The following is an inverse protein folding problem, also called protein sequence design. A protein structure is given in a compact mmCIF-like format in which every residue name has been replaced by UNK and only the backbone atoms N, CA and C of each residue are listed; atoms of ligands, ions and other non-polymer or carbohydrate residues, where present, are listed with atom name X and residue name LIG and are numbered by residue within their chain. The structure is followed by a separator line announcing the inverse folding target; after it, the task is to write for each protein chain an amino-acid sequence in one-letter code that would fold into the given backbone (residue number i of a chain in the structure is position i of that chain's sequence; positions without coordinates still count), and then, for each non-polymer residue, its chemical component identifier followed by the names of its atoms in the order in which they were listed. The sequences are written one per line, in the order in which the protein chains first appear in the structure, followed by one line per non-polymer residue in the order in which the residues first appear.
data_IF_238109071410
#
_entry.id   IF_238109071410
#
_cell.length_a   1.000
_cell.length_b   1.000
_cell.length_c   1.000
_cell.angle_alpha   90.00
_cell.angle_beta   90.00
_cell.angle_gamma   90.00
#
_symmetry.space_group_name_H-M   'P 1'
#
loop_
_entity.id
_entity.type
_entity.pdbx_description
1 polymer ?
#
# COMPACT_ATOMS: atom_id res chain seq x y z
N UNK A 1 -27.39 2.61 3.21
CA UNK A 1 -26.63 2.91 1.96
C UNK A 1 -26.41 4.78 2.39
N UNK A 2 -25.27 5.16 2.69
CA UNK A 2 -24.91 6.45 3.17
C UNK A 2 -24.84 7.20 2.32
N UNK A 3 -26.48 7.98 1.47
CA UNK A 3 -26.68 9.16 0.80
C UNK A 3 -25.77 10.15 1.08
N UNK A 4 -25.19 10.02 2.33
CA UNK A 4 -24.79 11.86 3.36
C UNK A 4 -23.19 11.79 2.91
N UNK A 5 -22.61 10.49 2.74
CA UNK A 5 -21.24 10.58 2.84
C UNK A 5 -20.68 11.24 1.10
N UNK A 6 -21.48 11.40 0.37
CA UNK A 6 -21.50 11.71 -1.14
C UNK A 6 -22.68 12.12 -1.67
N UNK A 7 -22.43 13.47 -1.86
CA UNK A 7 -23.26 14.45 -2.16
C UNK A 7 -23.62 14.30 -3.93
N UNK A 8 -24.72 14.46 -4.65
CA UNK A 8 -24.87 15.00 -6.01
C UNK A 8 -23.79 16.16 -7.09
N UNK A 9 -23.73 16.98 -6.17
CA UNK A 9 -22.48 17.57 -7.15
C UNK A 9 -21.50 17.32 -7.14
N UNK A 10 -20.59 16.49 -6.08
CA UNK A 10 -19.64 15.82 -5.98
C UNK A 10 -19.24 14.42 -6.65
N UNK A 11 -20.31 13.79 -6.87
CA UNK A 11 -20.78 13.19 -8.12
C UNK A 11 -20.63 13.22 -9.42
N UNK A 12 -20.85 14.80 -9.62
CA UNK A 12 -21.25 15.56 -10.94
C UNK A 12 -19.73 16.00 -11.25
N UNK A 13 -19.08 16.68 -10.12
CA UNK A 13 -17.63 16.79 -10.32
C UNK A 13 -16.80 15.92 -10.48
N UNK A 14 -16.85 14.76 -9.89
CA UNK A 14 -15.90 13.82 -10.03
C UNK A 14 -16.16 13.26 -11.68
N UNK A 15 -17.37 13.08 -12.29
CA UNK A 15 -17.61 12.24 -13.15
C UNK A 15 -16.70 13.61 -14.25
N UNK A 16 -17.30 14.59 -14.30
CA UNK A 16 -16.58 15.29 -15.18
C UNK A 16 -14.65 15.33 -14.90
N UNK A 17 -14.31 15.35 -13.48
CA UNK A 17 -12.75 15.23 -12.98
C UNK A 17 -12.37 14.15 -13.55
N UNK A 18 -12.71 12.49 -13.85
CA UNK A 18 -12.77 11.48 -14.34
C UNK A 18 -12.92 11.49 -15.51
N UNK A 19 -13.70 11.98 -16.56
CA UNK A 19 -13.47 12.05 -17.73
C UNK A 19 -12.48 11.99 -18.91
N UNK A 20 -12.69 10.66 -19.55
CA UNK A 20 -11.35 9.95 -20.52
C UNK A 20 -10.59 9.19 -19.69
N UNK A 21 -10.16 9.10 -18.45
CA UNK A 21 -9.64 8.15 -17.48
C UNK A 21 -10.27 7.00 -18.09
N UNK A 22 -8.90 5.94 -18.12
CA UNK A 22 -8.95 4.55 -18.99
C UNK A 22 -8.19 3.41 -17.87
N UNK A 23 -7.16 4.07 -17.60
CA UNK A 23 -6.21 3.40 -16.29
C UNK A 23 -6.63 4.10 -14.82
N UNK A 24 -7.01 2.73 -14.06
CA UNK A 24 -6.82 3.06 -12.83
C UNK A 24 -5.79 2.29 -11.70
N UNK A 25 -5.04 3.00 -11.27
CA UNK A 25 -4.18 2.37 -10.30
C UNK A 25 -3.88 2.47 -9.08
N UNK A 26 -3.95 1.64 -8.09
CA UNK A 26 -4.56 1.15 -7.26
C UNK A 26 -3.03 1.26 -6.51
N UNK A 27 -3.09 1.32 -5.44
CA UNK A 27 -1.84 1.37 -4.16
C UNK A 27 -2.47 0.19 -3.62
N UNK A 28 -1.17 -0.62 -2.77
CA UNK A 28 -1.83 -2.21 -2.45
C UNK A 28 -1.94 -2.39 -0.85
N UNK A 29 -1.08 -1.56 -0.18
CA UNK A 29 -0.83 -2.00 1.42
C UNK A 29 -1.26 -0.49 1.65
N UNK A 30 -2.53 -1.28 3.30
CA UNK A 30 -3.69 0.01 3.45
C UNK A 30 -4.74 0.83 2.66
N UNK A 31 -4.49 0.30 1.21
CA UNK A 31 -5.83 0.84 -0.01
C UNK A 31 -6.26 -0.42 -0.13
N UNK A 32 -6.00 -1.44 -0.69
CA UNK A 32 -6.30 -2.70 -1.47
C UNK A 32 -6.37 -4.06 -0.23
N UNK A 33 -5.51 -4.06 0.58
CA UNK A 33 -5.10 -4.71 1.61
C UNK A 33 -5.26 -4.18 2.76
N UNK A 34 -5.53 -4.75 4.25
CA UNK A 34 -5.49 -4.08 5.35
C UNK A 34 -3.88 -4.59 5.65
N UNK A 35 -2.79 -3.74 4.98
CA UNK A 35 -1.81 -4.61 5.43
C UNK A 35 -1.59 -4.39 7.27
N UNK A 36 -2.19 -2.91 8.24
CA UNK A 36 -1.96 -2.98 9.84
C UNK A 36 -2.63 -4.65 10.24
N UNK A 37 -3.59 -4.62 9.52
CA UNK A 37 -4.52 -6.10 10.18
C UNK A 37 -3.72 -7.49 9.96
N UNK A 38 -3.04 -7.13 8.63
CA UNK A 38 -2.13 -8.96 8.46
C UNK A 38 -1.08 -8.56 8.84
N UNK A 39 -0.42 -7.55 9.13
CA UNK A 39 0.67 -7.30 9.68
C UNK A 39 1.06 -7.68 11.09
N UNK A 40 -0.35 -7.25 11.93
CA UNK A 40 -0.09 -7.43 13.19
C UNK A 40 -0.30 -8.71 13.59
N UNK A 41 -1.26 -9.29 12.96
CA UNK A 41 -1.79 -10.51 12.65
C UNK A 41 -0.24 -11.70 12.54
N UNK A 42 0.49 -11.80 11.53
CA UNK A 42 1.86 -12.26 10.91
C UNK A 42 2.73 -12.17 12.47
N UNK A 43 3.21 -11.01 12.62
CA UNK A 43 4.07 -10.28 13.96
C UNK A 43 3.75 -11.44 15.49
N UNK A 44 2.03 -11.38 15.27
CA UNK A 44 1.51 -12.48 16.93
C UNK A 44 2.53 -13.89 16.89
N UNK A 45 2.17 -13.95 15.05
CA UNK A 45 2.32 -15.58 14.97
C UNK A 45 4.10 -15.85 14.92
N UNK A 46 4.90 -14.56 14.37
CA UNK A 46 6.14 -14.59 14.45
C UNK A 46 6.81 -14.62 15.71
N UNK A 47 5.94 -13.76 16.80
CA UNK A 47 6.53 -14.05 18.00
C UNK A 47 6.52 -15.51 18.62
N UNK A 48 5.72 -16.34 18.48
CA UNK A 48 5.37 -17.16 18.97
C UNK A 48 6.18 -18.48 18.53
N UNK A 49 6.29 -18.39 16.75
CA UNK A 49 6.87 -19.35 16.18
C UNK A 49 8.47 -19.23 16.30
N UNK A 50 9.15 -17.98 16.60
CA UNK A 50 10.45 -17.73 16.75
C UNK A 50 10.94 -17.39 17.91
N UNK A 51 10.40 -17.73 19.25
CA UNK A 51 10.47 -17.58 20.33
C UNK A 51 11.35 -16.19 21.33
N UNK A 52 10.34 -15.08 20.73
CA UNK A 52 10.71 -14.05 20.95
C UNK A 52 10.13 -13.60 22.64
N UNK A 53 9.82 -14.45 23.22
CA UNK A 53 10.04 -14.41 24.98
C UNK A 53 10.73 -14.16 25.51
N UNK A 54 12.16 -14.75 25.18
CA UNK A 54 13.72 -14.72 25.14
C UNK A 54 14.11 -13.22 25.43
N UNK A 55 13.45 -12.57 24.29
CA UNK A 55 14.05 -10.71 24.83
C UNK A 55 12.52 -10.04 25.24
N UNK A 56 11.53 -10.37 25.43
CA UNK A 56 10.23 -9.69 25.33
C UNK A 56 9.73 -10.12 26.58
N UNK A 57 8.77 -9.48 27.28
CA UNK A 57 8.41 -10.14 28.45
C UNK A 57 6.74 -9.92 27.96
N UNK A 58 6.25 -9.80 26.89
CA UNK A 58 4.65 -10.27 26.07
C UNK A 58 4.84 -9.67 24.37
N UNK A 59 4.18 -10.25 23.48
CA UNK A 59 4.00 -10.24 22.29
C UNK A 59 3.61 -9.05 21.97
N UNK A 60 2.68 -8.04 22.85
CA UNK A 60 2.25 -6.94 22.48
C UNK A 60 3.66 -5.94 23.09
N UNK A 61 4.30 -6.13 23.94
CA UNK A 61 5.56 -5.17 24.11
C UNK A 61 6.44 -5.36 22.60
N UNK A 62 6.42 -6.51 22.28
CA UNK A 62 7.86 -6.84 20.61
C UNK A 62 6.21 -5.95 19.86
N UNK A 63 5.21 -6.30 19.27
CA UNK A 63 5.15 -5.56 18.70
C UNK A 63 4.69 -3.79 18.57
N UNK A 64 4.51 -3.61 19.49
CA UNK A 64 4.78 -2.27 19.71
C UNK A 64 6.31 -1.57 18.98
N UNK A 65 6.99 -2.64 19.73
CA UNK A 65 8.06 -1.76 19.60
C UNK A 65 8.48 -2.22 17.87
N UNK A 66 8.06 -3.46 17.15
CA UNK A 66 8.51 -3.73 16.40
C UNK A 66 7.77 -2.55 15.46
N UNK A 67 6.34 -2.20 15.60
CA UNK A 67 5.84 -1.42 14.35
C UNK A 67 6.52 0.25 14.77
N UNK A 68 7.09 0.87 16.13
CA UNK A 68 7.66 2.31 15.91
C UNK A 68 8.82 2.19 14.84
N UNK A 69 9.50 1.06 15.19
CA UNK A 69 10.97 1.08 14.92
C UNK A 69 10.58 0.68 12.86
N UNK A 70 10.05 -0.02 12.49
CA UNK A 70 9.72 -0.38 10.96
C UNK A 70 8.95 1.11 10.00
N UNK A 71 7.85 1.50 11.14
CA UNK A 71 7.71 3.26 10.67
C UNK A 71 8.63 3.95 10.54
N UNK A 72 9.52 4.18 10.92
CA UNK A 72 10.44 5.22 10.99
C UNK A 72 11.70 4.56 9.68
N UNK A 73 12.03 3.41 10.08
CA UNK A 73 12.89 2.88 8.85
C UNK A 73 11.95 2.69 7.85
N UNK A 74 10.66 2.70 7.30
CA UNK A 74 9.99 2.82 5.97
C UNK A 74 9.70 4.41 5.73
N UNK A 75 10.22 5.54 6.37
CA UNK A 75 10.40 7.01 6.21
C UNK A 75 11.62 7.16 5.29
N UNK A 76 12.54 6.35 5.98
CA UNK A 76 14.32 6.85 5.81
C UNK A 76 14.29 6.12 4.16
N UNK A 77 13.75 5.03 4.59
CA UNK A 77 13.79 4.39 2.51
C UNK A 77 13.05 4.71 2.04
N UNK A 78 11.66 4.96 2.10
CA UNK A 78 10.82 6.05 1.13
C UNK A 78 11.55 7.36 0.49
N UNK A 79 12.39 7.85 1.40
CA UNK A 79 13.30 9.02 1.22
C UNK A 79 14.83 8.91 0.52
N UNK A 80 14.78 7.13 0.07
CA UNK A 80 16.17 6.15 -0.03
C UNK A 80 17.48 6.96 0.62
N UNK A 81 17.20 7.37 1.97
CA UNK A 81 18.33 7.20 2.67
C UNK A 81 18.99 5.60 3.26
N UNK A 82 18.42 4.81 3.34
CA UNK A 82 18.84 3.58 3.39
C UNK A 82 18.28 2.70 2.43
N UNK A 83 18.88 1.73 2.27
CA UNK A 83 19.16 0.13 1.69
C UNK A 83 17.84 -0.32 2.07
N UNK A 84 17.06 -1.18 0.96
CA UNK A 84 16.20 -2.62 1.61
C UNK A 84 16.79 -3.40 2.71
N UNK A 85 17.74 -3.95 2.66
CA UNK A 85 18.68 -4.63 3.15
C UNK A 85 18.95 -4.05 4.92
N UNK A 86 19.05 -2.76 4.61
CA UNK A 86 19.36 -2.35 6.30
C UNK A 86 17.94 -2.08 6.43
N UNK A 87 16.56 -1.59 6.23
CA UNK A 87 15.52 -1.73 6.59
C UNK A 87 14.88 -3.00 6.67
N UNK A 88 15.23 -4.52 6.20
CA UNK A 88 14.85 -5.92 6.54
C UNK A 88 15.71 -6.06 7.79
N UNK A 89 16.95 -5.95 8.12
CA UNK A 89 17.64 -6.00 8.73
C UNK A 89 17.14 -5.29 10.28
N UNK A 90 17.08 -4.02 9.94
CA UNK A 90 16.96 -2.92 11.70
C UNK A 90 15.51 -3.26 12.05
N UNK A 91 14.58 -3.73 11.36
CA UNK A 91 12.93 -3.78 11.50
C UNK A 91 12.60 -4.74 12.74
N UNK A 92 13.54 -5.57 12.88
CA UNK A 92 14.10 -6.80 13.69
C UNK A 92 15.40 -6.35 14.90
N UNK A 93 16.58 -6.46 14.30
CA UNK A 93 17.27 -5.68 15.44
C UNK A 93 16.93 -4.92 16.03
N UNK A 94 16.61 -3.52 15.83
CA UNK A 94 16.60 -2.04 16.60
C UNK A 94 15.61 -2.70 17.46
N UNK A 95 13.93 -3.23 17.65
CA UNK A 95 13.88 -3.82 18.78
C UNK A 95 14.35 -4.68 19.80
N UNK A 96 15.21 -5.83 19.35
CA UNK A 96 15.82 -6.75 20.41
C UNK A 96 17.22 -5.83 20.91
N UNK A 97 17.58 -4.70 20.06
CA UNK A 97 18.85 -3.66 20.72
C UNK A 97 17.91 -2.70 22.19
N UNK A 98 16.96 -2.38 22.00
CA UNK A 98 16.04 -1.95 23.03
C UNK A 98 16.38 -2.57 24.39
N UNK A 99 16.53 -3.84 24.28
CA UNK A 99 16.03 -5.16 25.55
C UNK A 99 17.11 -5.72 25.51
N UNK A 100 18.48 -5.29 24.88
CA UNK A 100 19.50 -6.07 24.94
C UNK A 100 20.34 -5.47 23.85
N UNK A 101 21.22 -3.74 24.62
CA UNK A 101 22.02 -3.28 24.42
C UNK A 101 23.20 -3.88 24.09
N UNK A 102 23.85 -5.04 23.99
CA UNK A 102 24.91 -5.51 23.77
C UNK A 102 24.80 -6.47 22.17
N UNK A 103 23.75 -6.85 21.57
CA UNK A 103 23.71 -6.91 20.74
C UNK A 103 24.48 -6.71 19.64
N UNK A 104 25.40 -6.89 18.81
CA UNK A 104 26.13 -6.60 17.49
C UNK A 104 25.07 -6.81 16.31
N UNK A 105 25.11 -6.37 15.11
CA UNK A 105 24.53 -6.47 13.72
C UNK A 105 25.49 -7.92 13.43
N UNK A 106 26.27 -7.71 13.70
CA UNK A 106 26.81 -9.15 13.38
C UNK A 106 26.72 -10.58 13.70
N UNK A 107 26.46 -10.15 15.14
CA UNK A 107 25.93 -11.43 16.11
C UNK A 107 24.58 -11.57 15.53
N UNK A 108 23.71 -10.64 15.22
CA UNK A 108 21.96 -11.09 14.87
C UNK A 108 21.78 -11.38 13.17
N UNK A 109 22.64 -11.57 13.05
CA UNK A 109 22.78 -10.82 11.47
C UNK A 109 21.42 -12.31 10.70
N UNK A 110 22.22 -13.47 11.06
CA UNK A 110 21.28 -14.71 10.60
C UNK A 110 20.10 -14.48 11.79
N UNK A 111 19.88 -14.13 12.74
CA UNK A 111 18.54 -14.32 13.05
C UNK A 111 17.83 -13.15 12.37
N UNK A 112 18.34 -12.21 12.31
CA UNK A 112 17.36 -10.90 11.91
C UNK A 112 16.41 -11.64 10.53
N UNK A 113 17.62 -12.40 9.71
CA UNK A 113 17.45 -12.76 8.34
C UNK A 113 16.31 -14.11 8.34
N UNK A 114 16.29 -14.72 9.60
CA UNK A 114 15.18 -15.70 9.59
C UNK A 114 13.97 -15.13 10.25
N UNK A 115 14.22 -14.34 11.07
CA UNK A 115 12.72 -13.57 11.42
C UNK A 115 11.83 -12.54 10.37
N UNK A 116 12.53 -12.26 9.47
CA UNK A 116 12.43 -11.32 8.38
C UNK A 116 11.72 -12.49 7.13
N UNK A 117 12.85 -13.48 7.16
CA UNK A 117 11.70 -14.60 6.42
C UNK A 117 10.84 -15.52 6.73
N UNK A 118 10.40 -15.67 8.02
CA UNK A 118 9.00 -16.18 8.81
C UNK A 118 8.04 -15.07 8.69
N UNK A 119 8.46 -14.05 8.90
CA UNK A 119 7.17 -12.76 8.82
C UNK A 119 6.92 -12.62 7.88
N UNK A 120 7.71 -12.48 6.70
CA UNK A 120 7.36 -12.53 5.82
C UNK A 120 6.06 -13.21 4.53
N UNK A 121 6.65 -14.95 5.10
CA UNK A 121 6.07 -16.14 4.78
C UNK A 121 4.48 -15.86 5.68
N UNK A 122 4.32 -15.85 6.76
CA UNK A 122 3.79 -15.29 7.52
C UNK A 122 2.17 -14.05 7.46
N UNK A 123 3.34 -13.14 6.56
CA UNK A 123 2.39 -11.88 6.22
C UNK A 123 1.74 -12.02 4.91
N UNK A 124 2.45 -13.32 3.75
CA UNK A 124 1.82 -13.32 2.56
C UNK A 124 0.97 -14.03 2.87
N UNK A 125 0.12 -15.36 4.07
CA UNK A 125 -0.63 -15.97 4.43
C UNK A 125 -2.09 -15.08 4.55
N UNK A 126 -1.86 -14.10 5.14
CA UNK A 126 -3.22 -13.17 5.82
C UNK A 126 -3.60 -12.39 4.64
N UNK A 127 -5.29 -12.44 4.70
CA UNK A 127 -6.01 -12.04 3.43
C UNK A 127 -6.96 -11.16 3.71
N UNK A 128 -7.12 -10.31 4.82
CA UNK A 128 -7.40 -9.03 5.30
C UNK A 128 -7.34 -8.16 4.34
N UNK A 129 -8.81 -7.74 3.59
CA UNK A 129 -9.00 -6.41 2.86
C UNK A 129 -9.54 -5.66 3.01
N UNK A 130 -9.67 -4.35 2.80
CA UNK A 130 -9.92 -3.31 2.94
C UNK A 130 -11.61 -3.12 2.71
N UNK A 131 -12.23 -2.42 3.65
CA UNK A 131 -13.77 -2.83 2.95
C UNK A 131 -14.28 -2.09 1.91
N UNK A 132 -14.76 -3.14 0.81
CA UNK A 132 -14.97 -2.31 -0.28
C UNK A 132 -14.22 -2.38 -1.55
N UNK A 133 -13.10 -2.85 -1.18
CA UNK A 133 -11.61 -3.18 -2.36
C UNK A 133 -12.03 -4.18 -3.15
N UNK A 134 -12.23 -5.64 -2.96
CA UNK A 134 -13.57 -6.34 -3.88
C UNK A 134 -13.96 -5.96 -4.40
N UNK A 135 -15.17 -4.92 -4.41
CA UNK A 135 -15.85 -4.80 -4.83
C UNK A 135 -15.75 -3.87 -5.85
N UNK A 136 -14.78 -2.77 -5.91
CA UNK A 136 -14.31 -1.61 -6.40
C UNK A 136 -13.63 -1.76 -7.47
N UNK A 137 -12.59 -3.22 -7.19
CA UNK A 137 -11.90 -3.72 -8.18
C UNK A 137 -12.86 -4.91 -9.77
N UNK A 138 -13.73 -5.30 -8.81
CA UNK A 138 -14.44 -5.57 -9.66
C UNK A 138 -15.77 -5.16 -10.16
N UNK A 139 -16.06 -3.98 -9.54
CA UNK A 139 -16.83 -3.15 -10.43
C UNK A 139 -15.59 -2.15 -11.68
N UNK A 140 -15.00 -1.69 -11.38
CA UNK A 140 -14.07 -1.12 -12.58
C UNK A 140 -13.90 -2.09 -13.77
N UNK A 141 -13.52 -3.37 -13.66
CA UNK A 141 -13.35 -4.65 -14.60
C UNK A 141 -14.41 -4.94 -15.18
N UNK A 142 -15.83 -4.74 -14.60
CA UNK A 142 -17.35 -5.01 -15.44
C UNK A 142 -17.21 -3.58 -15.79
N UNK A 143 -16.92 -2.21 -15.70
CA UNK A 143 -16.95 -1.23 -15.90
C UNK A 143 -15.85 -1.02 -17.38
N UNK A 144 -14.94 -1.81 -17.80
CA UNK A 144 -13.68 -2.00 -18.96
C UNK A 144 -13.02 -0.85 -18.69
N UNK A 145 -12.66 -0.48 -17.01
CA UNK A 145 -11.13 0.10 -16.88
C UNK A 145 -10.56 -0.84 -16.27
N UNK A 146 -9.32 -0.33 -17.29
CA UNK A 146 -7.66 -0.57 -17.08
C UNK A 146 -7.53 -0.90 -15.68
N UNK A 147 -6.86 -2.14 -15.37
CA UNK A 147 -6.04 -1.86 -13.69
C UNK A 147 -5.07 -2.13 -13.43
N UNK A 148 -4.14 -1.34 -12.89
CA UNK A 148 -2.62 -1.70 -12.59
C UNK A 148 -2.68 -1.29 -10.70
N UNK A 149 -1.32 -1.84 -10.70
CA UNK A 149 -1.31 -2.05 -9.13
C UNK A 149 0.23 -0.87 -9.18
N UNK A 150 0.18 -0.02 -8.37
CA UNK A 150 1.51 0.66 -8.18
C UNK A 150 1.73 0.62 -6.28
N UNK A 151 3.00 0.04 -6.24
CA UNK A 151 3.22 -0.28 -5.09
C UNK A 151 4.55 0.67 -4.48
N UNK A 152 4.99 0.61 -3.45
CA UNK A 152 6.46 0.77 -3.01
C UNK A 152 6.47 -0.10 -2.27
N UNK A 153 5.82 -1.39 -2.02
CA UNK A 153 6.56 -2.64 -1.03
C UNK A 153 8.07 -3.73 -2.00
N UNK A 154 8.13 -4.11 -1.24
CA UNK A 154 9.27 -5.28 -2.07
C UNK A 154 8.25 -6.41 -3.75
N UNK A 155 9.12 -6.49 -4.09
CA UNK A 155 8.62 -7.68 -4.92
C UNK A 155 7.97 -8.76 -5.03
N UNK A 156 9.22 -10.19 -4.49
CA UNK A 156 8.76 -10.97 -3.52
C UNK A 156 7.39 -11.26 -3.06
N UNK A 157 7.37 -9.95 -2.02
CA UNK A 157 6.42 -10.19 -1.13
C UNK A 157 4.74 -9.66 -2.31
N UNK A 158 4.75 -8.54 -2.77
CA UNK A 158 3.64 -7.94 -3.25
C UNK A 158 3.16 -8.52 -4.48
N UNK A 159 3.63 -9.84 -4.90
CA UNK A 159 3.21 -10.63 -5.60
C UNK A 159 2.32 -12.04 -5.08
N UNK A 160 3.09 -12.09 -4.27
CA UNK A 160 2.43 -13.43 -2.96
C UNK A 160 1.40 -12.54 -2.48
N UNK A 161 0.89 -11.49 -2.03
CA UNK A 161 -0.29 -10.68 -1.51
C UNK A 161 -0.86 -11.03 -2.37
N UNK A 162 -1.26 -10.42 -3.59
CA UNK A 162 -1.97 -10.20 -4.61
C UNK A 162 -2.69 -11.71 -5.14
N UNK A 163 -1.94 -12.66 -5.16
CA UNK A 163 -2.04 -13.57 -5.31
C UNK A 163 -3.23 -14.44 -3.99
N UNK A 164 -2.57 -14.24 -3.05
CA UNK A 164 -3.24 -15.08 -1.70
C UNK A 164 -4.80 -14.52 -1.51
N UNK A 165 -4.79 -12.62 -2.11
CA UNK A 165 -6.21 -12.55 -2.06
C UNK A 165 -6.83 -12.68 -3.63
N UNK A 166 -6.18 -13.44 -4.95
CA UNK A 166 -6.76 -13.31 -5.87
C UNK A 166 -6.92 -12.23 -6.53
N UNK A 167 -6.30 -11.30 -6.25
CA UNK A 167 -5.97 -10.12 -7.21
C UNK A 167 -5.42 -10.49 -8.44
N UNK A 168 -4.29 -11.23 -8.58
CA UNK A 168 -3.58 -11.16 -9.64
C UNK A 168 -4.45 -11.70 -10.66
N UNK A 169 -5.37 -12.13 -10.79
CA UNK A 169 -6.60 -12.51 -11.88
C UNK A 169 -6.90 -11.08 -12.11
N UNK A 170 -7.20 -9.97 -11.63
CA UNK A 170 -8.17 -8.96 -11.96
C UNK A 170 -7.71 -7.70 -12.53
N UNK A 171 -6.18 -8.23 -12.01
CA UNK A 171 -5.48 -6.48 -12.51
C UNK A 171 -4.24 -6.95 -13.91
N UNK A 172 -4.50 -5.87 -14.74
CA UNK A 172 -3.42 -5.55 -16.23
C UNK A 172 -2.25 -5.23 -15.82
N UNK A 173 -2.10 -4.81 -15.27
CA UNK A 173 -0.37 -4.33 -14.86
C UNK A 173 -0.24 -4.20 -13.02
N UNK A 174 1.12 -5.03 -12.80
CA UNK A 174 1.96 -4.37 -11.69
C UNK A 174 3.13 -3.68 -11.80
N UNK A 175 3.23 -2.62 -11.25
CA UNK A 175 4.37 -1.96 -10.94
C UNK A 175 4.61 -1.83 -9.60
N UNK A 176 6.15 -2.29 -9.17
CA UNK A 176 6.90 -1.87 -7.73
C UNK A 176 8.13 -1.22 -8.29
N UNK A 177 7.95 -0.65 -7.35
CA UNK A 177 9.04 0.42 -6.72
C UNK A 177 10.45 -0.44 -6.38
N UNK A 178 10.51 -1.52 -6.15
CA UNK A 178 11.67 -2.59 -5.65
C UNK A 178 11.94 -3.01 -7.34
N UNK A 179 11.05 -3.59 -8.21
CA UNK A 179 11.81 -3.55 -9.72
C UNK A 179 12.62 -2.57 -10.71
N UNK A 180 11.88 -1.14 -9.98
CA UNK A 180 12.77 -0.29 -10.88
C UNK A 180 13.49 0.88 -9.99
N UNK A 181 13.62 0.23 -8.74
CA UNK A 181 15.07 1.09 -7.83
C UNK A 181 14.38 2.34 -7.73
N UNK A 182 13.20 2.82 -7.44
CA UNK A 182 12.43 4.69 -7.13
C UNK A 182 11.35 3.65 -6.76
N UNK A 183 11.16 4.95 -5.83
CA UNK A 183 9.56 4.41 -4.84
C UNK A 183 8.60 6.05 -5.27
N UNK A 184 7.66 5.94 -5.13
CA UNK A 184 6.67 6.56 -5.03
C UNK A 184 7.13 7.88 -4.22
N UNK A 185 7.06 8.95 -4.19
CA UNK A 185 6.05 10.15 -5.04
C UNK A 185 7.37 10.40 -6.27
N UNK A 186 8.17 9.61 -6.68
CA UNK A 186 9.13 10.22 -7.73
C UNK A 186 8.24 9.62 -9.27
N UNK A 187 8.28 10.64 -9.99
CA UNK A 187 7.90 10.86 -11.07
C UNK A 187 8.04 9.83 -12.72
N UNK A 188 9.48 9.34 -11.82
CA UNK A 188 10.28 7.97 -12.75
C UNK A 188 9.10 6.83 -12.38
N UNK A 189 8.38 6.53 -11.60
CA UNK A 189 7.46 5.08 -11.56
C UNK A 189 6.36 5.54 -11.98
N UNK A 190 6.03 6.28 -12.03
CA UNK A 190 4.44 6.97 -12.68
C UNK A 190 4.88 6.68 -14.06
N UNK A 191 5.84 7.67 -14.75
CA UNK A 191 6.25 7.10 -16.11
C UNK A 191 6.48 5.77 -16.40
N UNK A 192 7.32 4.87 -15.90
CA UNK A 192 7.04 3.38 -15.95
C UNK A 192 5.79 3.04 -16.18
N UNK A 193 5.07 3.01 -15.28
CA UNK A 193 3.16 2.44 -15.32
C UNK A 193 2.48 2.84 -16.08
N UNK A 194 2.98 3.97 -17.01
CA UNK A 194 2.42 4.50 -18.08
C UNK A 194 2.68 3.57 -19.14
N UNK A 195 3.99 3.40 -19.26
CA UNK A 195 4.64 2.65 -20.44
C UNK A 195 4.10 1.66 -20.16
N UNK A 196 4.01 0.59 -19.26
CA UNK A 196 3.42 -0.39 -18.74
C UNK A 196 2.23 -0.62 -18.95
N UNK A 197 1.30 0.51 -19.29
CA UNK A 197 -0.07 0.37 -19.59
C UNK A 197 -0.21 0.34 -21.44
N UNK A 198 0.99 0.83 -21.80
CA UNK A 198 0.84 1.16 -23.35
C UNK A 198 -0.08 2.47 -23.63
N UNK A 199 -0.32 3.55 -22.75
CA UNK A 199 -1.31 4.67 -22.59
C UNK A 199 -0.18 5.67 -21.99
N UNK A 200 -0.05 6.64 -22.74
CA UNK A 200 1.48 7.91 -22.54
C UNK A 200 0.59 9.05 -22.17
N UNK A 201 -0.67 9.31 -22.18
CA UNK A 201 -1.44 10.50 -21.88
C UNK A 201 -1.69 10.78 -20.64
N UNK A 202 -0.80 11.02 -19.73
CA UNK A 202 -1.09 11.47 -18.11
C UNK A 202 -2.86 11.51 -17.85
N UNK A 203 -3.67 12.25 -18.90
CA UNK A 203 -5.22 12.96 -18.43
C UNK A 203 -5.64 11.15 -18.18
N UNK A 204 -4.92 9.78 -18.77
CA UNK A 204 -6.20 8.89 -19.12
C UNK A 204 -5.84 7.69 -17.38
N UNK A 205 -4.66 8.28 -16.54
CA UNK A 205 -4.63 7.54 -15.45
C UNK A 205 -4.83 8.49 -14.11
N UNK A 206 -5.82 7.68 -13.33
CA UNK A 206 -5.64 7.67 -12.27
C UNK A 206 -5.45 6.54 -10.85
N UNK A 207 -4.79 7.69 -10.15
CA UNK A 207 -3.92 6.75 -8.83
C UNK A 207 -5.22 6.68 -7.60
N UNK A 208 -5.59 5.64 -6.90
CA UNK A 208 -6.16 5.87 -5.72
C UNK A 208 -5.51 4.99 -4.34
N UNK A 209 -4.95 5.61 -3.94
CA UNK A 209 -3.95 5.06 -2.55
C UNK A 209 -4.20 5.94 -1.28
N UNK A 210 -3.96 5.68 -0.27
CA UNK A 210 -4.29 5.65 1.15
C UNK A 210 -3.34 7.16 1.45
N UNK A 211 -1.83 7.14 0.98
CA UNK A 211 -1.11 8.34 1.39
C UNK A 211 -0.90 9.27 0.84
N UNK A 212 -1.08 10.50 1.03
CA UNK A 212 -1.50 11.77 0.41
C UNK A 212 0.00 12.09 -0.21
N UNK A 213 0.93 11.80 0.43
CA UNK A 213 2.63 11.90 0.20
C UNK A 213 3.30 11.31 -1.11
N UNK A 214 3.03 10.20 -0.81
CA UNK A 214 3.50 9.29 -1.87
C UNK A 214 2.38 9.19 -2.85
N UNK A 215 1.23 8.59 -2.95
CA UNK A 215 0.22 8.24 -3.91
C UNK A 215 0.15 9.52 -4.80
N UNK A 216 -0.91 10.06 -3.83
CA UNK A 216 -1.89 11.44 -4.17
C UNK A 216 -0.60 12.44 -4.98
N UNK A 217 0.55 12.95 -4.55
CA UNK A 217 1.33 14.05 -4.30
C UNK A 217 2.17 13.64 -6.19
N UNK A 218 2.44 12.05 -6.02
CA UNK A 218 3.34 11.78 -7.13
C UNK A 218 2.42 11.50 -8.23
N UNK A 219 1.19 11.06 -8.13
CA UNK A 219 0.01 11.16 -9.25
C UNK A 219 0.00 12.53 -9.70
N UNK A 220 -0.13 13.67 -8.95
CA UNK A 220 -0.75 14.95 -9.31
C UNK A 220 0.25 15.37 -9.99
N UNK A 221 1.67 15.06 -9.54
CA UNK A 221 3.28 15.95 -10.29
C UNK A 221 3.23 15.59 -11.37
N UNK A 222 2.95 14.00 -11.63
CA UNK A 222 3.04 13.38 -12.74
C UNK A 222 1.97 13.40 -13.87
N UNK A 223 1.13 14.98 -13.50
CA UNK A 223 -0.22 15.02 -14.48
C UNK A 223 -1.72 13.99 -14.88
N UNK A 224 -1.33 13.08 -13.53
CA UNK A 224 -2.84 11.76 -13.41
C UNK A 224 -3.70 12.92 -12.24
N UNK A 225 -4.66 11.88 -12.86
CA UNK A 225 -5.77 12.48 -11.37
C UNK A 225 -5.30 11.54 -10.27
N UNK A 226 -5.61 11.73 -8.97
CA UNK A 226 -5.89 11.37 -7.91
C UNK A 226 -7.23 10.76 -6.78
N UNK A 227 -7.79 9.84 -6.26
CA UNK A 227 -8.27 9.49 -5.17
C UNK A 227 -7.54 9.29 -3.58
N UNK A 228 -7.85 9.60 -3.06
CA UNK A 228 -7.03 9.80 -1.45
C UNK A 228 -8.59 8.67 -0.91
N UNK A 229 -7.93 7.69 -0.28
CA UNK A 229 -8.69 6.72 0.39
C UNK A 229 -8.19 7.29 1.93
N UNK A 230 -9.24 8.11 2.79
CA UNK A 230 -8.75 8.21 4.29
C UNK A 230 -9.86 8.00 4.64
N UNK A 231 -10.04 7.28 5.77
CA UNK A 231 -11.18 6.69 7.04
C UNK A 231 -11.42 7.99 8.06
N UNK A 232 -10.63 8.12 7.81
CA UNK A 232 -10.55 9.93 8.76
C UNK A 232 -11.25 10.64 8.36
N UNK A 233 -11.57 11.01 7.19
CA UNK A 233 -12.60 12.38 6.37
C UNK A 233 -14.18 11.77 6.54
N UNK A 234 -14.80 12.78 7.00
CA UNK A 234 -16.36 12.52 7.47
C UNK A 234 -17.28 12.35 5.93
N UNK A 235 -16.54 12.58 4.69
CA UNK A 235 -17.27 13.07 3.42
C UNK A 235 -16.69 12.86 2.50
N UNK A 236 -17.11 12.58 1.13
CA UNK A 236 -16.24 12.77 0.24
C UNK A 236 -16.26 14.40 0.04
N UNK A 237 -15.07 14.73 -0.91
CA UNK A 237 -14.77 15.94 -0.72
C UNK A 237 -13.76 15.96 -2.24
N UNK A 238 -14.02 16.68 -2.91
CA UNK A 238 -13.46 17.04 -4.58
C UNK A 238 -12.82 18.30 -4.44
N UNK A 239 -11.30 18.14 -4.22
CA UNK A 239 -10.36 19.60 -4.51
C UNK A 239 -9.74 19.16 -5.80
N UNK A 240 -8.83 20.35 -5.55
CA UNK A 240 -7.57 20.75 -6.73
C UNK A 240 -6.45 19.57 -6.39
N UNK A 241 -6.63 18.98 -5.16
CA UNK A 241 -5.72 18.15 -4.84
C UNK A 241 -6.24 16.51 -5.03
N UNK A 242 -7.64 16.45 -5.77
CA UNK A 242 -7.71 14.96 -5.89
C UNK A 242 -9.55 15.00 -5.34
N UNK A 243 -9.63 14.15 -5.47
CA UNK A 243 -10.50 13.24 -4.11
C UNK A 243 -10.50 12.41 -3.45
N UNK A 244 -11.56 12.86 -2.18
CA UNK A 244 -10.97 12.44 -0.85
C UNK A 244 -12.19 11.45 -0.35
N UNK A 245 -12.33 10.09 0.16
CA UNK A 245 -13.32 9.55 0.19
C UNK A 245 -12.98 8.79 1.74
N UNK A 246 -13.59 8.70 2.78
CA UNK A 246 -14.08 7.88 3.51
C UNK A 246 -13.76 6.38 3.37
N UNK A 247 -14.33 6.03 2.46
CA UNK A 247 -14.58 4.48 1.91
C UNK A 247 -14.33 4.28 0.58
N UNK A 248 -13.63 2.60 0.54
CA UNK A 248 -14.26 2.61 -1.14
C UNK A 248 -15.15 1.79 -1.68
N UNK A 249 -16.37 1.74 -1.10
CA UNK A 249 -17.54 1.15 -1.51
C UNK A 249 -18.46 2.47 -2.14
N UNK A 250 -17.79 3.46 -1.96
CA UNK A 250 -18.08 4.81 -2.59
C UNK A 250 -18.07 4.74 -3.84
N UNK A 251 -16.86 4.27 -4.24
CA UNK A 251 -16.21 4.60 -5.55
C UNK A 251 -16.44 3.81 -7.02
N UNK A 252 -17.66 2.69 -6.34
CA UNK A 252 -18.25 2.34 -7.79
C UNK A 252 -19.60 2.90 -7.95
N UNK A 253 -19.91 4.03 -7.37
CA UNK A 253 -20.81 4.78 -7.78
C UNK A 253 -20.31 6.32 -8.79
N UNK A 254 -18.97 5.90 -8.91
CA UNK A 254 -18.33 7.37 -9.28
C UNK A 254 -17.98 7.09 -10.64
N UNK A 255 -17.42 5.69 -10.44
CA UNK A 255 -16.65 4.94 -11.46
C UNK A 255 -18.06 4.58 -12.55
N UNK A 256 -18.21 4.79 -13.68
CA UNK A 256 -19.76 4.46 -14.50
C UNK A 256 -19.28 4.05 -15.90
N UNK A 257 -18.05 3.73 -16.13
CA UNK A 257 -17.85 3.37 -17.74
C UNK A 257 -17.48 4.02 -18.67
N UNK A 258 -16.28 3.77 -19.51
CA UNK A 258 -15.98 4.61 -20.48
C UNK A 258 -16.76 4.55 -21.47
#
# INVERSE_FOLDING_TARGET
MNSDLLTKPVMEAFRAYTAGVRWVWLDLDDTLIDFRANSIAALYATYSCCQLDRYFDSCDEWVDSYLRHNHALWDLYNRAEITQAYLRMHRFLDPVREKCPGISEESFTDEANRLDKVYLDLLAQQKCMVDGAVELVKHLRAHSYNIGVLSNGFTDVQHRKLHAVGLDKLVDAVVLSDDIGVNKPDPRIYRHAMERSGDTDPARHIMIGDNPSTDIAGALASGWRAVLYDPAVTQAVLTAGGLAVPSLRLLPSLFQGI
#
